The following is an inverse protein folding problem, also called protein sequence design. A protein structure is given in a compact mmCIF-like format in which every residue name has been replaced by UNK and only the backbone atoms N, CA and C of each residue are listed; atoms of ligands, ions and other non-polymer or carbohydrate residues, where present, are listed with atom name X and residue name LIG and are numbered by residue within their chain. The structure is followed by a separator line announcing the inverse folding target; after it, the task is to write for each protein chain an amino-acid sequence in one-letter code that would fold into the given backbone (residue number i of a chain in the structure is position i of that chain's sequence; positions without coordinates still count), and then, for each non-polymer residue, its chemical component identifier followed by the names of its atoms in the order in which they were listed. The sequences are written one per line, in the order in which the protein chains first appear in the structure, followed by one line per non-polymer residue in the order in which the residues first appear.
data_IF_419872931002
#
_entry.id   IF_419872931002
#
_cell.length_a   1.000
_cell.length_b   1.000
_cell.length_c   1.000
_cell.angle_alpha   90.00
_cell.angle_beta   90.00
_cell.angle_gamma   90.00
#
_symmetry.space_group_name_H-M   'P 1'
#
loop_
_entity.id
_entity.type
_entity.pdbx_description
1 polymer ?
#
# COMPACT_ATOMS: atom_id res chain seq x y z
N UNK A 1 -22.21 -13.85 -13.02
CA UNK A 1 -21.50 -12.75 -13.49
C UNK A 1 -22.51 -11.67 -12.89
N UNK A 2 -23.92 -11.63 -12.34
CA UNK A 2 -24.92 -10.49 -12.56
C UNK A 2 -24.78 -10.41 -10.78
N UNK A 3 -23.99 -11.20 -9.83
CA UNK A 3 -23.69 -11.05 -8.71
C UNK A 3 -22.48 -10.15 -8.76
N UNK A 4 -21.66 -10.05 -9.25
CA UNK A 4 -19.97 -9.42 -9.40
C UNK A 4 -20.59 -8.03 -10.34
N UNK A 5 -21.35 -7.79 -11.38
CA UNK A 5 -21.75 -6.49 -11.54
C UNK A 5 -22.86 -5.90 -10.70
N UNK A 6 -23.32 -5.94 -9.26
CA UNK A 6 -23.91 -6.21 -8.51
C UNK A 6 -23.29 -4.99 -7.41
N UNK A 7 -22.44 -5.88 -7.18
CA UNK A 7 -21.05 -5.34 -6.25
C UNK A 7 -19.83 -4.26 -6.53
N UNK A 8 -19.38 -4.73 -8.23
CA UNK A 8 -18.72 -3.81 -8.70
C UNK A 8 -18.85 -2.16 -8.01
N UNK A 9 -19.91 -1.28 -7.95
CA UNK A 9 -20.00 -0.29 -7.41
C UNK A 9 -19.17 -0.01 -6.24
N UNK A 10 -19.48 -1.06 -5.49
CA UNK A 10 -19.18 -0.84 -3.97
C UNK A 10 -17.43 -0.50 -4.15
N UNK A 11 -16.83 -1.35 -5.30
CA UNK A 11 -15.02 -1.16 -4.88
C UNK A 11 -14.43 -0.16 -5.47
N UNK A 12 -15.52 1.17 -6.30
CA UNK A 12 -15.28 1.85 -7.26
C UNK A 12 -13.59 2.57 -6.39
N UNK A 13 -12.85 3.15 -7.60
CA UNK A 13 -11.83 3.37 -6.93
C UNK A 13 -10.27 2.60 -5.51
N UNK A 14 -11.50 1.52 -5.71
CA UNK A 14 -9.89 1.15 -4.47
C UNK A 14 -9.16 0.05 -5.58
N UNK A 15 -7.89 0.10 -5.07
CA UNK A 15 -7.07 -0.88 -5.46
C UNK A 15 -7.02 -2.20 -5.30
N UNK A 16 -6.76 -3.38 -6.56
CA UNK A 16 -7.35 -4.69 -6.83
C UNK A 16 -8.94 -4.87 -6.37
N UNK A 17 -9.75 -4.07 -6.48
CA UNK A 17 -11.48 -3.49 -6.30
C UNK A 17 -11.93 -5.36 -6.97
N UNK A 18 -11.56 -5.30 -8.47
CA UNK A 18 -12.46 -6.45 -9.34
C UNK A 18 -11.96 -7.88 -8.63
N UNK A 19 -10.53 -7.97 -8.00
CA UNK A 19 -10.25 -9.18 -7.31
C UNK A 19 -11.40 -9.31 -5.85
N UNK A 20 -11.19 -8.44 -5.38
CA UNK A 20 -12.16 -8.22 -4.03
C UNK A 20 -13.53 -8.51 -4.37
N UNK A 21 -14.20 -8.11 -5.49
CA UNK A 21 -16.02 -8.29 -6.18
C UNK A 21 -15.91 -10.05 -6.20
N UNK A 22 -14.97 -10.28 -6.96
CA UNK A 22 -14.80 -11.68 -7.33
C UNK A 22 -14.85 -12.63 -6.30
N UNK A 23 -14.24 -12.54 -5.26
CA UNK A 23 -13.62 -13.41 -4.14
C UNK A 23 -15.42 -13.27 -3.42
N UNK A 24 -15.93 -11.92 -2.98
CA UNK A 24 -17.17 -11.85 -2.55
C UNK A 24 -18.03 -12.66 -3.39
N UNK A 25 -18.66 -12.05 -4.98
CA UNK A 25 -19.59 -12.70 -5.24
C UNK A 25 -19.01 -14.44 -5.70
N UNK A 26 -18.43 -15.15 -5.54
CA UNK A 26 -17.72 -16.34 -5.35
C UNK A 26 -18.60 -16.80 -4.35
N UNK A 27 -18.00 -16.21 -2.88
CA UNK A 27 -18.35 -16.89 -1.90
C UNK A 27 -20.09 -16.36 -1.69
N UNK A 28 -20.81 -15.38 -1.58
CA UNK A 28 -22.24 -15.15 -1.98
C UNK A 28 -22.92 -16.51 -3.13
N UNK A 29 -22.45 -16.24 -4.12
CA UNK A 29 -23.08 -17.68 -5.31
C UNK A 29 -22.84 -19.09 -4.06
N UNK A 30 -21.30 -19.48 -3.81
CA UNK A 30 -21.32 -20.89 -2.96
C UNK A 30 -22.67 -20.88 -1.68
N UNK A 31 -23.05 -19.77 -0.89
CA UNK A 31 -23.75 -19.65 0.19
C UNK A 31 -25.31 -20.24 -0.56
N UNK A 32 -25.52 -19.39 -1.56
CA UNK A 32 -26.49 -19.38 -2.06
C UNK A 32 -26.64 -20.79 -2.67
N UNK A 33 -26.34 -21.61 -2.99
CA UNK A 33 -26.28 -22.83 -3.57
C UNK A 33 -26.33 -24.02 -2.13
N UNK A 34 -25.43 -23.75 -1.59
CA UNK A 34 -25.71 -24.31 0.20
C UNK A 34 -26.78 -24.67 0.75
N UNK A 35 -27.65 -23.05 0.85
CA UNK A 35 -28.76 -23.07 1.41
C UNK A 35 -29.77 -23.78 0.89
N UNK A 36 -29.77 -23.80 -0.89
CA UNK A 36 -30.40 -24.04 -1.85
C UNK A 36 -30.63 -25.83 -1.58
N UNK A 37 -29.01 -26.04 -1.50
CA UNK A 37 -28.93 -27.71 -1.66
C UNK A 37 -29.99 -28.15 -0.15
N UNK A 38 -29.74 -27.60 1.02
CA UNK A 38 -30.44 -27.70 2.55
C UNK A 38 -32.12 -27.93 2.08
N UNK A 39 -32.50 -26.62 1.70
CA UNK A 39 -33.72 -27.03 1.33
C UNK A 39 -34.23 -28.21 0.31
N UNK A 40 -33.37 -28.48 -0.56
CA UNK A 40 -33.80 -29.77 -1.68
C UNK A 40 -33.34 -31.03 -0.50
N UNK A 41 -32.77 -30.90 0.66
CA UNK A 41 -33.18 -32.10 1.62
C UNK A 41 -34.18 -31.95 2.56
N UNK A 42 -34.91 -31.25 2.69
CA UNK A 42 -36.13 -30.62 3.44
C UNK A 42 -35.66 -30.40 4.81
N UNK A 43 -34.39 -29.57 4.65
CA UNK A 43 -33.89 -29.32 6.08
C UNK A 43 -33.91 -27.94 6.54
N UNK A 44 -34.67 -27.17 5.77
CA UNK A 44 -35.10 -25.65 5.62
C UNK A 44 -36.34 -25.66 4.72
N UNK A 45 -37.28 -24.77 5.15
CA UNK A 45 -38.34 -24.49 4.72
C UNK A 45 -38.10 -23.53 3.37
N UNK A 46 -38.93 -23.54 2.61
CA UNK A 46 -38.52 -22.15 1.27
C UNK A 46 -38.59 -20.52 1.95
N UNK A 47 -39.23 -20.44 3.34
CA UNK A 47 -39.34 -18.99 4.11
C UNK A 47 -37.93 -19.05 4.39
N UNK A 48 -37.48 -19.49 5.21
CA UNK A 48 -36.09 -20.01 5.91
C UNK A 48 -35.01 -19.88 4.64
N UNK A 49 -35.20 -20.59 3.97
CA UNK A 49 -34.33 -20.63 2.62
C UNK A 49 -34.14 -18.90 2.26
N UNK A 50 -35.19 -18.34 1.83
CA UNK A 50 -35.19 -16.88 1.70
C UNK A 50 -34.64 -15.96 2.32
N UNK A 51 -35.17 -15.89 3.75
CA UNK A 51 -34.69 -15.35 5.02
C UNK A 51 -33.14 -15.63 5.25
N UNK A 52 -32.49 -16.11 4.90
CA UNK A 52 -31.27 -16.95 4.97
C UNK A 52 -30.18 -16.04 3.60
N UNK A 53 -30.80 -16.46 2.66
CA UNK A 53 -30.11 -15.78 1.32
C UNK A 53 -30.40 -14.04 1.37
N UNK A 54 -31.29 -13.49 2.10
CA UNK A 54 -31.50 -11.97 2.13
C UNK A 54 -30.51 -11.43 3.26
N UNK A 55 -30.76 -12.07 4.79
CA UNK A 55 -29.27 -11.51 5.24
C UNK A 55 -28.31 -12.13 4.91
N UNK A 56 -27.88 -13.20 4.38
CA UNK A 56 -26.24 -12.98 4.17
C UNK A 56 -25.86 -11.99 2.96
N UNK A 57 -27.16 -11.47 1.76
CA UNK A 57 -26.74 -10.49 1.61
C UNK A 57 -26.56 -9.20 1.83
N UNK A 58 -27.21 -8.78 2.92
CA UNK A 58 -26.78 -7.80 3.94
C UNK A 58 -25.57 -7.58 4.32
N UNK A 59 -25.53 -9.05 5.06
CA UNK A 59 -24.06 -9.22 5.55
C UNK A 59 -22.97 -9.00 4.20
N UNK A 60 -22.93 -9.92 3.10
CA UNK A 60 -21.90 -9.32 2.54
C UNK A 60 -21.60 -8.02 1.94
N UNK A 61 -23.04 -7.05 1.76
CA UNK A 61 -22.99 -5.82 0.85
C UNK A 61 -22.11 -4.70 2.66
N UNK A 62 -22.40 -5.12 3.38
CA UNK A 62 -22.18 -4.53 4.83
C UNK A 62 -20.69 -4.36 4.61
N UNK A 63 -20.38 -5.96 4.75
CA UNK A 63 -18.75 -6.41 5.34
C UNK A 63 -17.99 -5.83 4.03
N UNK A 64 -18.43 -5.88 2.71
CA UNK A 64 -17.66 -4.85 1.27
C UNK A 64 -18.18 -3.65 1.39
N UNK A 65 -18.70 -2.86 2.45
CA UNK A 65 -18.86 -1.23 2.74
C UNK A 65 -17.55 -0.79 3.29
N UNK A 66 -17.91 -1.55 4.75
CA UNK A 66 -16.90 -1.58 5.67
C UNK A 66 -15.15 -1.72 5.32
N UNK A 67 -15.16 -2.85 4.77
CA UNK A 67 -13.85 -3.25 3.96
C UNK A 67 -12.95 -1.66 2.60
N UNK A 68 -14.39 -1.09 2.02
CA UNK A 68 -13.94 -0.37 1.47
C UNK A 68 -13.41 1.07 1.66
N UNK A 69 -14.60 1.40 2.89
CA UNK A 69 -13.98 2.95 4.20
C UNK A 69 -12.91 2.28 4.32
N UNK A 70 -12.55 1.47 5.40
CA UNK A 70 -10.89 0.96 5.63
C UNK A 70 -9.95 1.15 4.54
N UNK A 71 -10.31 0.49 3.19
CA UNK A 71 -9.44 0.47 2.60
C UNK A 71 -8.82 2.15 1.77
N UNK A 72 -9.79 2.57 1.54
CA UNK A 72 -10.25 4.53 1.47
C UNK A 72 -9.42 5.19 2.29
N UNK A 73 -9.77 4.89 3.69
CA UNK A 73 -9.20 5.65 5.05
C UNK A 73 -7.58 4.92 5.10
N UNK A 74 -6.96 3.93 4.38
CA UNK A 74 -5.84 3.38 4.31
C UNK A 74 -4.72 3.76 3.75
N UNK A 75 -3.91 4.76 3.79
CA UNK A 75 -2.70 6.00 2.85
C UNK A 75 -2.01 4.91 3.05
N UNK A 76 -1.22 4.02 2.52
CA UNK A 76 0.20 3.48 2.76
C UNK A 76 1.06 4.30 1.92
N UNK A 77 0.82 5.24 1.29
CA UNK A 77 1.37 6.06 1.01
C UNK A 77 2.24 7.30 1.68
N UNK A 78 0.76 7.84 2.23
CA UNK A 78 0.99 8.77 3.90
C UNK A 78 1.48 8.41 4.90
N UNK A 79 1.38 7.17 5.20
CA UNK A 79 2.00 6.26 6.24
C UNK A 79 3.34 6.24 5.74
N UNK A 80 4.04 5.93 4.56
CA UNK A 80 5.34 5.75 4.19
C UNK A 80 6.19 7.17 4.27
N UNK A 81 5.89 8.12 3.86
CA UNK A 81 6.38 9.53 3.73
C UNK A 81 6.12 10.40 5.32
N UNK A 82 5.18 9.81 5.98
CA UNK A 82 4.78 10.42 7.47
C UNK A 82 6.11 10.13 8.49
N UNK A 83 6.11 8.52 8.13
CA UNK A 83 7.54 7.89 8.88
C UNK A 83 9.00 7.99 7.85
N UNK A 84 9.02 7.96 6.86
CA UNK A 84 10.19 8.26 6.65
C UNK A 84 10.55 10.07 6.87
N UNK A 85 9.67 10.46 6.89
CA UNK A 85 10.08 12.15 6.97
C UNK A 85 10.52 12.53 8.41
N UNK A 86 9.66 11.80 9.22
CA UNK A 86 9.92 11.64 10.70
C UNK A 86 11.33 11.34 10.88
N UNK A 87 11.71 10.38 10.77
CA UNK A 87 13.16 9.55 10.91
C UNK A 87 14.29 9.95 10.05
N UNK A 88 13.80 10.98 8.67
CA UNK A 88 14.71 11.73 8.45
C UNK A 88 14.82 13.06 9.36
N UNK A 89 14.19 13.90 9.63
CA UNK A 89 14.25 14.98 10.60
C UNK A 89 15.00 14.59 11.49
N UNK A 90 14.58 13.46 12.60
CA UNK A 90 15.34 12.44 13.75
C UNK A 90 17.05 12.36 13.26
N UNK A 91 17.63 12.39 11.83
CA UNK A 91 18.76 11.95 11.70
C UNK A 91 19.27 10.81 11.74
N UNK A 92 17.75 9.81 11.75
CA UNK A 92 17.96 7.90 11.90
C UNK A 92 17.95 7.08 10.92
N UNK A 93 18.39 8.28 9.79
CA UNK A 93 17.80 7.64 8.49
C UNK A 93 18.29 8.78 7.29
N UNK A 94 18.86 8.43 5.83
CA UNK A 94 19.00 9.20 4.85
C UNK A 94 18.95 8.27 3.97
N UNK A 95 19.30 9.47 2.62
CA UNK A 95 19.53 9.01 1.30
C UNK A 95 20.60 10.06 0.86
N UNK A 96 21.55 8.90 0.05
CA UNK A 96 22.69 9.98 -0.21
C UNK A 96 22.68 10.02 -1.58
N UNK A 97 22.98 11.40 -1.44
CA UNK A 97 22.73 12.36 -2.48
C UNK A 97 22.01 12.99 -2.12
N UNK A 98 20.99 13.32 -1.62
CA UNK A 98 19.76 14.20 -1.21
C UNK A 98 20.75 15.49 -0.27
N UNK A 99 21.35 15.30 0.63
CA UNK A 99 21.59 16.49 1.25
C UNK A 99 22.74 15.51 1.98
N UNK A 100 24.18 16.82 0.57
CA UNK A 100 25.44 16.45 0.84
C UNK A 100 25.98 16.88 2.00
N UNK A 101 25.62 18.25 2.80
CA UNK A 101 26.02 18.91 3.85
C UNK A 101 26.28 18.11 5.49
N UNK A 102 25.50 17.57 5.31
CA UNK A 102 24.46 15.98 6.41
C UNK A 102 25.10 14.92 6.20
N UNK A 103 25.61 14.51 5.05
CA UNK A 103 26.90 13.25 4.93
C UNK A 103 27.78 12.83 5.66
N UNK A 104 28.50 13.90 5.75
CA UNK A 104 29.67 13.94 6.94
C UNK A 104 29.45 12.82 8.67
N UNK A 105 28.03 13.03 8.73
CA UNK A 105 27.80 11.85 9.89
C UNK A 105 27.52 10.35 9.30
N UNK A 106 28.22 9.88 8.35
CA UNK A 106 28.38 8.65 7.77
C UNK A 106 28.16 7.19 8.06
N UNK A 107 28.31 7.43 9.90
CA UNK A 107 28.34 6.63 10.94
C UNK A 107 27.14 6.22 11.61
N UNK A 108 26.33 7.15 11.77
CA UNK A 108 25.03 7.04 12.26
C UNK A 108 23.93 6.61 11.39
N UNK A 109 23.36 7.42 10.81
CA UNK A 109 22.06 7.23 10.18
C UNK A 109 21.67 6.36 9.06
N UNK A 110 20.98 5.23 8.96
CA UNK A 110 20.54 3.83 8.18
C UNK A 110 20.07 4.76 6.88
N UNK A 111 20.92 4.54 5.84
CA UNK A 111 20.60 4.36 4.52
C UNK A 111 19.25 3.45 3.97
N UNK A 112 18.45 4.50 3.62
CA UNK A 112 17.24 3.88 2.97
C UNK A 112 16.93 4.35 1.73
N UNK A 113 17.86 4.98 1.24
CA UNK A 113 18.38 5.23 -0.62
C UNK A 113 19.42 5.84 -0.73
N UNK A 114 19.11 6.08 -2.40
CA UNK A 114 20.43 6.80 -3.01
C UNK A 114 19.89 7.85 -4.53
N UNK A 115 19.91 9.04 -4.36
CA UNK A 115 19.70 10.20 -5.54
C UNK A 115 20.52 9.33 -6.87
N UNK A 116 19.56 9.16 -7.47
CA UNK A 116 20.29 8.65 -9.08
C UNK A 116 20.68 9.47 -9.72
N UNK A 117 21.93 9.09 -10.57
CA UNK A 117 22.57 10.20 -11.80
C UNK A 117 21.73 10.91 -12.73
N UNK A 118 20.81 10.09 -12.85
CA UNK A 118 19.68 10.42 -13.80
C UNK A 118 19.33 11.90 -12.90
N UNK A 119 19.21 12.90 -13.63
CA UNK A 119 18.27 13.97 -12.55
C UNK A 119 16.89 13.93 -12.74
N UNK A 120 16.52 13.67 -11.34
CA UNK A 120 15.11 13.79 -10.75
C UNK A 120 14.70 12.24 -10.18
N UNK A 121 15.69 11.53 -10.23
CA UNK A 121 14.82 10.20 -9.06
C UNK A 121 15.57 9.78 -8.09
N UNK A 122 15.25 9.82 -7.24
CA UNK A 122 15.61 8.82 -6.04
C UNK A 122 15.07 6.86 -5.95
N UNK A 123 16.48 6.54 -5.56
CA UNK A 123 16.18 4.70 -5.54
C UNK A 123 16.08 4.57 -4.18
N UNK A 124 14.84 4.50 -3.89
CA UNK A 124 14.00 3.88 -2.81
C UNK A 124 14.86 2.65 -2.49
N UNK A 125 15.31 1.84 -1.20
CA UNK A 125 15.76 1.11 -0.96
C UNK A 125 14.19 0.73 0.00
N UNK A 126 13.24 -0.28 -0.66
CA UNK A 126 12.02 -0.37 0.13
C UNK A 126 11.42 -1.21 1.14
N UNK A 127 12.28 -2.10 1.41
CA UNK A 127 12.63 -3.02 2.35
C UNK A 127 13.37 -2.50 3.58
N UNK A 128 13.63 -1.17 3.37
CA UNK A 128 14.15 -0.70 4.96
C UNK A 128 13.37 0.21 5.10
N UNK A 129 12.69 1.33 4.78
CA UNK A 129 11.55 2.04 4.89
C UNK A 129 10.27 0.83 5.33
N UNK A 130 9.78 -0.13 4.92
CA UNK A 130 9.12 -0.49 4.90
C UNK A 130 9.58 -1.21 6.27
N UNK A 131 10.29 -1.61 6.73
CA UNK A 131 10.83 -2.08 7.76
C UNK A 131 10.53 -1.39 8.67
N UNK A 132 10.83 0.12 8.72
CA UNK A 132 10.41 0.74 9.83
C UNK A 132 9.36 0.93 9.86
N UNK A 133 8.13 1.31 8.84
CA UNK A 133 6.44 0.77 9.10
C UNK A 133 6.31 0.22 10.39
N UNK A 134 6.48 -1.35 9.87
CA UNK A 134 5.94 -2.46 10.72
C UNK A 134 6.90 -2.08 12.28
N UNK A 135 7.94 -1.64 12.12
CA UNK A 135 8.39 -1.35 13.59
C UNK A 135 7.61 -0.67 14.23
N UNK A 136 7.76 1.33 13.99
CA UNK A 136 6.63 1.81 14.26
C UNK A 136 4.84 1.16 14.51
N UNK A 137 4.67 0.26 13.97
CA UNK A 137 2.90 0.19 14.33
C UNK A 137 3.23 -1.31 15.37
N UNK A 138 4.24 -1.88 15.45
CA UNK A 138 4.77 -3.23 16.19
C UNK A 138 4.60 -1.78 17.70
N UNK A 139 5.23 -1.05 17.56
CA UNK A 139 5.74 -0.37 18.95
C UNK A 139 4.44 0.68 19.47
N UNK A 140 3.06 0.76 18.55
CA UNK A 140 2.56 1.97 18.46
C UNK A 140 0.98 0.86 19.35
N UNK A 141 1.12 -0.61 19.71
CA UNK A 141 0.19 -1.60 19.42
C UNK A 141 -0.86 -1.65 18.44
N UNK A 142 -0.58 -1.32 17.21
CA UNK A 142 -1.38 -0.99 16.00
C UNK A 142 -1.38 -2.12 14.83
N UNK A 143 -2.34 -2.32 14.52
CA UNK A 143 -1.55 -3.63 13.57
C UNK A 143 -1.97 -2.62 12.22
N UNK A 144 -0.18 -3.53 11.64
CA UNK A 144 0.27 -3.25 9.96
C UNK A 144 -1.20 -3.66 8.77
N UNK A 145 -1.93 -2.74 8.26
CA UNK A 145 -2.77 -3.43 7.75
C UNK A 145 -2.67 -3.34 6.34
N UNK A 146 -1.65 -2.85 5.81
CA UNK A 146 -1.18 -3.10 4.06
C UNK A 146 0.42 -3.95 4.05
N UNK A 147 0.16 -4.31 3.02
CA UNK A 147 1.48 -5.29 2.33
C UNK A 147 2.48 -3.97 1.83
N UNK A 148 3.66 -4.58 1.59
CA UNK A 148 4.65 -3.82 0.59
C UNK A 148 4.12 -3.40 -1.05
N UNK A 149 3.72 -4.85 -1.04
CA UNK A 149 2.49 -4.84 -2.81
C UNK A 149 1.46 -3.80 -3.16
N UNK A 150 1.02 -3.53 -1.87
CA UNK A 150 -0.19 -2.21 -1.95
C UNK A 150 0.44 -1.19 -1.67
N UNK A 151 1.18 -0.57 -0.80
CA UNK A 151 2.00 0.31 -0.66
C UNK A 151 3.07 0.44 -1.90
N UNK A 152 3.50 -0.10 -2.68
CA UNK A 152 4.08 -0.22 -4.15
C UNK A 152 2.80 0.11 -5.41
N UNK A 153 2.00 -0.27 -4.88
CA UNK A 153 0.36 -0.33 -5.96
C UNK A 153 -0.09 1.13 -5.77
N UNK A 154 -0.52 1.69 -4.57
CA UNK A 154 -0.42 2.99 -4.17
C UNK A 154 0.25 3.99 -4.41
N UNK A 155 1.78 3.98 -4.28
CA UNK A 155 2.80 4.68 -4.69
C UNK A 155 2.56 4.54 -6.87
N UNK A 156 2.37 3.63 -7.48
CA UNK A 156 2.14 3.90 -8.86
C UNK A 156 1.26 4.56 -9.18
N UNK A 157 -0.12 4.34 -8.71
CA UNK A 157 -1.70 4.84 -8.93
C UNK A 157 -1.36 5.83 -8.51
N UNK A 158 -0.43 6.73 -8.24
CA UNK A 158 -0.30 8.07 -7.59
C UNK A 158 0.89 9.19 -8.33
N UNK A 159 1.21 8.01 -9.26
CA UNK A 159 2.78 8.42 -10.23
C UNK A 159 3.58 8.98 -9.72
N UNK A 160 4.17 8.23 -8.38
CA UNK A 160 5.34 8.59 -8.05
C UNK A 160 6.35 8.00 -8.06
N UNK A 161 5.80 6.75 -8.58
CA UNK A 161 7.15 5.57 -8.86
C UNK A 161 7.29 5.88 -10.42
N UNK A 162 8.75 5.78 -10.54
CA UNK A 162 9.02 6.00 -11.95
C UNK A 162 9.36 4.25 -12.61
N UNK A 163 9.05 4.10 -13.56
CA UNK A 163 9.68 3.07 -13.95
C UNK A 163 11.11 2.44 -14.50
N UNK A 164 12.14 1.58 -13.93
CA UNK A 164 13.26 1.14 -13.51
C UNK A 164 13.64 0.66 -15.70
N UNK A 165 12.81 0.58 -16.38
CA UNK A 165 12.70 0.56 -17.80
C UNK A 165 11.55 -0.16 -18.37
N UNK A 166 11.20 -0.89 -19.15
CA UNK A 166 10.37 -0.74 -20.03
C UNK A 166 8.76 -1.57 -19.45
N UNK A 167 9.34 -2.06 -18.48
CA UNK A 167 8.23 -3.59 -18.22
C UNK A 167 8.55 -3.45 -16.23
N UNK A 168 9.91 -3.06 -15.94
CA UNK A 168 9.75 -3.58 -14.35
C UNK A 168 9.98 -2.35 -13.30
N UNK A 169 9.63 -2.76 -12.28
CA UNK A 169 9.09 -2.04 -11.42
C UNK A 169 9.54 -1.29 -10.15
N UNK A 170 11.24 -2.39 -10.14
CA UNK A 170 12.45 -2.19 -8.83
C UNK A 170 13.08 -2.93 -10.04
N UNK A 171 14.68 -2.11 -9.35
CA UNK A 171 16.11 -3.03 -10.20
C UNK A 171 16.57 -3.11 -9.41
N UNK A 172 18.17 -3.93 -9.50
CA UNK A 172 19.30 -3.46 -8.05
C UNK A 172 20.02 -2.41 -8.42
N UNK A 173 20.23 -1.62 -7.36
CA UNK A 173 21.02 -0.42 -7.00
C UNK A 173 22.34 -1.24 -6.30
N UNK A 174 23.59 -0.63 -6.55
CA UNK A 174 24.66 -0.44 -6.01
C UNK A 174 25.01 -0.10 -5.39
N UNK A 175 24.93 0.32 -4.22
CA UNK A 175 25.68 1.08 -2.68
C UNK A 175 26.56 0.41 -1.73
N UNK A 176 27.91 1.40 -1.81
CA UNK A 176 29.02 1.32 -0.86
C UNK A 176 29.48 -0.47 -1.15
N UNK A 177 29.59 -1.20 -2.31
CA UNK A 177 29.50 -2.89 -2.48
C UNK A 177 28.34 -3.58 -2.17
N UNK A 178 27.45 -3.18 -1.64
CA UNK A 178 26.18 -4.01 -1.55
C UNK A 178 25.41 -3.73 -2.65
N UNK A 179 24.46 -4.83 -2.55
CA UNK A 179 23.02 -4.91 -3.90
C UNK A 179 22.02 -4.39 -3.13
N UNK A 180 21.32 -3.33 -3.24
CA UNK A 180 19.63 -3.48 -3.04
C UNK A 180 18.83 -3.65 -4.30
N UNK A 181 17.48 -4.07 -3.56
CA UNK A 181 16.81 -3.70 -4.49
C UNK A 181 15.78 -2.73 -4.54
N UNK A 182 15.35 -1.92 -5.31
CA UNK A 182 15.32 -0.28 -5.32
C UNK A 182 13.65 -0.10 -5.71
N UNK A 183 12.83 0.96 -5.31
CA UNK A 183 12.24 1.38 -5.81
C UNK A 183 12.47 2.81 -6.58
N UNK A 184 12.24 3.30 -8.25
CA UNK A 184 12.50 4.69 -8.52
C UNK A 184 11.48 5.33 -7.84
N UNK A 185 11.73 6.63 -7.76
CA UNK A 185 10.83 7.66 -7.06
C UNK A 185 11.00 9.32 -7.89
N UNK A 186 9.94 9.54 -8.61
CA UNK A 186 10.46 11.01 -8.59
C UNK A 186 11.09 11.71 -7.48
N UNK A 187 11.56 12.63 -7.63
CA UNK A 187 12.58 13.31 -6.85
C UNK A 187 12.12 14.90 -6.12
N UNK A 188 11.03 14.91 -7.03
CA UNK A 188 10.38 16.15 -6.79
C UNK A 188 9.31 15.92 -6.09
N UNK A 189 8.15 14.65 -6.29
CA UNK A 189 7.36 14.48 -5.47
C UNK A 189 7.51 13.85 -4.43
N UNK A 190 8.85 13.16 -4.16
CA UNK A 190 9.31 12.98 -3.09
C UNK A 190 9.94 13.81 -2.08
N UNK A 191 10.77 14.80 -2.63
CA UNK A 191 10.59 16.19 -1.99
C UNK A 191 9.65 16.85 -0.83
N UNK A 192 8.46 17.28 -1.61
CA UNK A 192 7.30 17.62 -1.60
C UNK A 192 6.35 16.85 -0.27
N UNK A 193 6.47 15.32 -1.01
CA UNK A 193 5.73 14.78 0.50
C UNK A 193 6.44 14.27 1.63
N UNK A 194 7.97 14.52 1.84
CA UNK A 194 8.59 14.43 3.16
C UNK A 194 9.01 16.22 3.61
N UNK A 195 7.97 16.69 2.79
CA UNK A 195 8.39 18.13 3.51
C UNK A 195 9.65 18.83 3.63
N UNK A 196 10.39 18.46 2.50
CA UNK A 196 12.02 18.87 2.24
C UNK A 196 12.24 20.12 1.51
N UNK A 197 11.30 20.86 1.76
CA UNK A 197 11.29 22.15 0.70
C UNK A 197 12.35 23.13 1.68
N UNK A 198 13.61 23.36 0.71
CA UNK A 198 14.29 24.44 1.54
C UNK A 198 15.36 24.65 2.71
N UNK A 199 15.90 22.84 2.23
CA UNK A 199 17.08 23.25 3.13
C UNK A 199 18.47 23.99 2.82
N UNK A 200 18.29 24.14 1.53
CA UNK A 200 18.92 25.14 0.87
C UNK A 200 19.43 26.31 1.16
N UNK A 201 18.49 27.03 2.53
CA UNK A 201 19.13 28.11 2.80
C UNK A 201 19.04 28.65 4.39
N UNK A 202 19.93 27.71 4.91
CA UNK A 202 20.35 27.87 6.27
C UNK A 202 21.95 28.02 6.58
N UNK A 203 22.94 28.12 5.25
CA UNK A 203 23.90 28.32 5.04
C UNK A 203 25.03 29.81 4.50
N UNK A 204 24.22 31.17 4.61
CA UNK A 204 24.82 31.92 4.48
C UNK A 204 25.24 32.94 5.56
#
# INVERSE_FOLDING_TARGET
MEKMKELESYVEGVPNGLRIVSNWALNNTGFILFVRFLKSLNVLTADEERGMVEEYDEIVKSNLVNLVQELKNHRPMEVLFDIISTEIRKGNVQIVGLNPSKENNEYKAKVIGKVMDQKGVIALFHREPFRLIKKYFQDTGKDLRFTIEELRNDLEGRGILERAGEKRKSAQVRLRGDRFQAWFLNMAEFKKHCCIEDWEKEDE
#
